data_IF_125177614494
#
_entry.id   IF_125177614494
#
_cell.length_a   1.000
_cell.length_b   1.000
_cell.length_c   1.000
_cell.angle_alpha   90.00
_cell.angle_beta   90.00
_cell.angle_gamma   90.00
#
_symmetry.space_group_name_H-M   'P 1'
#
loop_
_entity.id
_entity.type
_entity.pdbx_description
1 polymer ?
#
# COMPACT_ATOMS: atom_id res chain seq x y z
N UNK A 1 12.32 -20.66 -10.01
CA UNK A 1 12.07 -19.93 -8.67
C UNK A 1 12.82 -19.08 -8.88
N UNK A 2 12.74 -17.66 -9.48
CA UNK A 2 13.67 -16.35 -9.26
C UNK A 2 14.23 -15.78 -8.25
N UNK A 3 14.81 -15.76 -7.25
CA UNK A 3 15.08 -15.01 -5.94
C UNK A 3 15.28 -13.52 -5.81
N UNK A 4 15.51 -12.76 -6.78
CA UNK A 4 15.75 -11.61 -6.78
C UNK A 4 14.21 -10.88 -6.87
N UNK A 5 14.66 -9.63 -6.17
CA UNK A 5 13.78 -8.86 -5.75
C UNK A 5 12.70 -8.22 -7.16
N UNK A 6 11.51 -7.96 -6.83
CA UNK A 6 10.63 -7.33 -7.64
C UNK A 6 10.47 -5.66 -7.73
N UNK A 7 11.08 -5.31 -6.73
CA UNK A 7 10.70 -4.12 -6.59
C UNK A 7 12.35 -3.87 -5.93
N UNK A 8 13.02 -2.78 -6.35
CA UNK A 8 14.23 -1.72 -5.53
C UNK A 8 14.30 -0.30 -5.28
N UNK A 9 15.08 -0.32 -4.38
CA UNK A 9 14.90 1.57 -4.23
C UNK A 9 16.29 1.66 -5.39
N UNK A 10 15.94 3.52 -5.50
CA UNK A 10 17.20 4.26 -6.21
C UNK A 10 18.46 3.93 -5.32
N UNK A 11 18.39 4.08 -4.18
CA UNK A 11 20.03 4.60 -3.80
C UNK A 11 20.21 2.97 -3.37
N UNK A 12 21.42 2.84 -3.56
CA UNK A 12 22.10 1.92 -3.32
C UNK A 12 22.40 1.78 -1.28
N UNK A 13 22.02 0.31 -0.97
CA UNK A 13 22.30 0.14 0.50
C UNK A 13 24.37 -0.01 0.36
N UNK A 14 25.15 0.88 1.57
CA UNK A 14 24.90 1.27 2.89
C UNK A 14 24.53 2.82 2.91
N UNK A 15 24.31 3.47 2.30
CA UNK A 15 24.69 4.91 2.16
C UNK A 15 23.25 5.62 3.17
N UNK A 16 22.83 5.03 3.45
CA UNK A 16 20.84 4.75 3.82
C UNK A 16 21.48 4.89 5.67
N UNK A 17 21.22 6.04 6.35
CA UNK A 17 21.89 5.91 7.84
C UNK A 17 20.34 5.84 8.63
N UNK A 18 19.57 5.67 7.82
CA UNK A 18 18.36 5.21 8.57
C UNK A 18 17.21 4.65 8.34
N UNK A 19 15.77 4.12 8.59
CA UNK A 19 14.44 3.49 7.85
C UNK A 19 14.22 3.89 6.60
N UNK A 20 15.30 3.49 5.64
CA UNK A 20 14.54 4.18 4.49
C UNK A 20 14.23 2.90 3.27
N UNK A 21 14.10 1.76 3.64
CA UNK A 21 13.70 1.31 2.81
C UNK A 21 12.19 1.11 1.98
N UNK A 22 12.28 -0.05 0.91
CA UNK A 22 10.49 -0.61 0.35
C UNK A 22 9.81 -1.74 1.53
N UNK A 23 8.87 -1.43 1.97
CA UNK A 23 8.23 -2.31 2.65
C UNK A 23 6.46 -2.15 2.68
N UNK A 24 6.14 -3.36 3.39
CA UNK A 24 4.97 -3.33 4.04
C UNK A 24 4.02 -3.26 2.63
N UNK A 25 4.42 -4.41 1.88
CA UNK A 25 3.39 -4.33 0.63
C UNK A 25 2.09 -4.76 0.30
N UNK A 26 1.63 -4.50 -0.47
CA UNK A 26 -0.20 -5.22 -0.76
C UNK A 26 -0.18 -5.42 -1.68
N UNK A 27 0.04 -6.50 -2.73
CA UNK A 27 -0.21 -6.94 -4.40
C UNK A 27 -1.59 -6.91 -4.45
N UNK A 28 -2.71 -6.30 -5.18
CA UNK A 28 -3.91 -7.15 -6.02
C UNK A 28 -3.54 -7.15 -7.41
N UNK A 29 -4.85 -8.34 -7.70
CA UNK A 29 -5.05 -8.32 -9.14
C UNK A 29 -6.01 -7.35 -9.60
N UNK A 30 -5.66 -6.43 -10.69
CA UNK A 30 -6.64 -5.50 -11.49
C UNK A 30 -7.27 -6.54 -12.50
N UNK A 31 -8.24 -7.19 -12.69
CA UNK A 31 -8.57 -7.37 -13.91
C UNK A 31 -9.07 -7.13 -14.73
N UNK A 32 -9.79 -5.77 -14.63
CA UNK A 32 -10.14 -4.88 -15.86
C UNK A 32 -8.66 -4.39 -16.86
N UNK A 33 -7.22 -4.57 -15.99
CA UNK A 33 -6.66 -3.55 -16.32
C UNK A 33 -5.70 -4.87 -16.97
N UNK A 34 -5.88 -6.29 -16.42
CA UNK A 34 -5.31 -7.30 -16.74
C UNK A 34 -3.55 -7.52 -16.55
N UNK A 35 -3.47 -6.53 -15.09
CA UNK A 35 -2.06 -6.50 -14.00
C UNK A 35 -2.05 -6.58 -12.75
N UNK A 36 -1.20 -6.68 -12.11
CA UNK A 36 -0.66 -6.46 -10.59
C UNK A 36 -0.70 -5.58 -10.17
N UNK A 37 -0.84 -4.49 -9.43
CA UNK A 37 -0.60 -3.62 -8.64
C UNK A 37 -0.05 -3.89 -7.52
N UNK A 38 1.19 -3.22 -6.88
CA UNK A 38 2.00 -3.66 -5.58
C UNK A 38 1.78 -2.10 -5.11
N UNK A 39 1.32 -2.29 -3.99
CA UNK A 39 0.95 -0.99 -3.25
C UNK A 39 2.09 -0.95 -1.96
N UNK A 40 2.89 0.01 -1.73
CA UNK A 40 4.15 -0.38 -0.50
C UNK A 40 4.41 0.92 0.01
N UNK A 41 5.11 0.88 0.82
CA UNK A 41 5.74 2.65 1.10
C UNK A 41 7.17 2.35 1.12
N UNK A 42 7.89 3.41 0.72
CA UNK A 42 8.63 4.09 0.11
C UNK A 42 9.47 5.44 0.42
N UNK A 43 10.57 5.89 0.91
CA UNK A 43 10.92 7.11 0.66
C UNK A 43 10.81 7.33 -0.67
N UNK A 44 10.31 9.08 -0.65
CA UNK A 44 10.03 9.59 -2.09
C UNK A 44 10.86 10.65 -1.89
N UNK A 45 10.84 10.76 -3.20
CA UNK A 45 11.63 12.37 -3.91
C UNK A 45 11.56 13.48 -3.27
N UNK A 46 10.60 13.33 -2.43
CA UNK A 46 10.19 14.66 -1.71
C UNK A 46 10.90 14.30 -0.04
N UNK A 47 11.14 13.56 -0.03
CA UNK A 47 12.36 12.94 1.43
C UNK A 47 11.16 12.88 2.37
N UNK A 48 10.02 12.12 1.97
CA UNK A 48 9.28 11.74 3.75
C UNK A 48 8.88 10.29 3.01
N UNK A 49 8.84 9.14 3.63
CA UNK A 49 7.96 8.07 3.87
C UNK A 49 6.71 8.31 2.70
N UNK A 50 6.05 7.70 2.54
CA UNK A 50 4.85 7.70 1.49
C UNK A 50 4.55 6.66 1.02
N UNK A 51 2.84 6.18 0.20
CA UNK A 51 2.52 5.10 -0.25
C UNK A 51 2.89 5.04 -1.56
N UNK A 52 3.52 4.31 -1.86
CA UNK A 52 3.82 4.36 -3.63
C UNK A 52 3.09 2.78 -3.98
N UNK A 53 3.19 3.26 -5.61
CA UNK A 53 2.95 1.94 -6.45
C UNK A 53 3.89 1.31 -7.58
N UNK A 54 3.35 0.14 -7.89
CA UNK A 54 4.47 -0.19 -8.94
C UNK A 54 2.99 -1.33 -8.98
N UNK A 55 3.26 -1.68 -10.58
CA UNK A 55 2.78 -2.38 -11.47
C UNK A 55 3.11 -3.43 -12.26
N UNK A 56 2.42 -4.46 -13.03
CA UNK A 56 3.47 -6.00 -13.78
C UNK A 56 2.21 -6.45 -14.58
N UNK A 57 2.55 -6.42 -15.53
CA UNK A 57 1.18 -7.21 -16.54
C UNK A 57 1.46 -8.69 -17.26
N UNK A 58 2.72 -9.20 -16.34
CA UNK A 58 3.17 -10.13 -16.17
C UNK A 58 2.52 -10.66 -15.15
N UNK A 59 2.06 -12.21 -15.41
CA UNK A 59 1.01 -13.30 -15.09
C UNK A 59 1.91 -13.93 -13.72
N UNK A 60 2.65 -14.04 -13.93
CA UNK A 60 3.91 -14.46 -12.80
C UNK A 60 4.28 -13.39 -12.17
N UNK A 61 4.12 -12.15 -12.40
CA UNK A 61 4.86 -10.78 -11.28
C UNK A 61 6.35 -11.18 -11.31
N UNK A 62 6.75 -12.20 -12.38
CA UNK A 62 8.21 -11.73 -12.80
C UNK A 62 8.94 -11.02 -12.15
N UNK A 63 10.96 -10.92 -11.74
CA UNK A 63 11.38 -9.59 -11.35
C UNK A 63 11.93 -9.17 -12.97
N UNK A 64 12.21 -7.97 -13.39
CA UNK A 64 12.18 -7.25 -14.15
C UNK A 64 11.04 -6.60 -15.15
N UNK A 65 9.85 -7.17 -14.70
CA UNK A 65 8.72 -7.11 -15.40
C UNK A 65 7.79 -5.94 -14.97
N UNK A 66 8.26 -5.48 -13.79
CA UNK A 66 7.39 -4.18 -12.84
C UNK A 66 7.77 -3.35 -13.03
N UNK A 67 7.29 -2.10 -12.84
CA UNK A 67 7.30 -0.81 -13.29
C UNK A 67 6.70 0.21 -12.42
N UNK A 68 7.35 1.17 -11.55
CA UNK A 68 7.04 1.89 -10.63
C UNK A 68 6.31 2.93 -11.81
N UNK A 69 5.69 3.72 -10.53
CA UNK A 69 4.62 5.45 -10.55
C UNK A 69 5.12 6.07 -10.89
N UNK A 70 5.29 7.12 -11.75
CA UNK A 70 6.30 8.12 -11.78
C UNK A 70 5.05 9.44 -11.63
N UNK A 71 3.76 9.64 -11.03
CA UNK A 71 2.85 10.60 -11.34
C UNK A 71 1.93 10.51 -12.38
N UNK A 72 1.75 9.42 -13.33
CA UNK A 72 1.27 9.47 -14.65
C UNK A 72 0.82 8.33 -15.20
N UNK A 73 2.14 7.30 -14.90
CA UNK A 73 1.79 6.07 -15.36
C UNK A 73 2.99 5.19 -14.50
N UNK A 74 3.15 3.99 -15.23
CA UNK A 74 3.82 2.97 -14.26
C UNK A 74 4.87 3.02 -15.59
N UNK A 75 5.90 3.64 -15.42
CA UNK A 75 7.15 4.05 -16.43
C UNK A 75 8.41 3.56 -16.16
N UNK A 76 8.66 4.05 -14.74
CA UNK A 76 9.83 3.60 -14.02
C UNK A 76 10.30 2.12 -13.81
N UNK A 77 11.29 1.74 -14.20
CA UNK A 77 11.93 0.77 -14.13
C UNK A 77 12.33 0.39 -12.60
N UNK A 78 11.38 -0.73 -12.31
CA UNK A 78 11.61 -1.38 -10.72
C UNK A 78 12.46 -2.35 -10.00
N UNK A 79 13.01 -2.83 -10.99
CA UNK A 79 14.46 -3.58 -10.83
C UNK A 79 15.24 -3.22 -12.39
N UNK A 80 16.46 -2.59 -12.44
CA UNK A 80 17.35 -2.14 -13.43
C UNK A 80 18.71 -3.51 -13.22
N UNK A 81 18.39 -4.23 -14.43
CA UNK A 81 19.14 -5.34 -14.24
C UNK A 81 20.82 -5.29 -14.56
N UNK A 82 20.99 -4.29 -14.95
CA UNK A 82 22.42 -3.66 -14.80
C UNK A 82 22.90 -3.38 -13.50
N UNK A 83 22.60 -2.37 -12.96
CA UNK A 83 22.70 -1.67 -11.71
C UNK A 83 22.17 -2.27 -10.27
N UNK A 84 21.13 -2.84 -10.27
CA UNK A 84 20.43 -3.99 -9.22
C UNK A 84 19.51 -2.88 -8.69
N UNK A 85 19.60 -1.64 -8.99
CA UNK A 85 18.75 -0.47 -8.58
C UNK A 85 17.11 -0.60 -9.03
N UNK A 86 15.99 0.51 -8.71
CA UNK A 86 15.01 0.71 -8.92
C UNK A 86 15.47 2.20 -9.43
N UNK A 87 14.35 2.87 -10.00
CA UNK A 87 13.72 4.25 -10.13
C UNK A 87 13.03 4.59 -9.16
N UNK A 88 12.84 6.25 -9.04
CA UNK A 88 12.40 6.63 -8.04
C UNK A 88 11.05 6.45 -7.38
N UNK A 89 10.94 6.71 -6.29
CA UNK A 89 9.67 6.33 -5.57
C UNK A 89 8.92 7.46 -5.28
N UNK A 90 7.76 7.67 -5.77
CA UNK A 90 6.94 8.50 -6.82
C UNK A 90 5.30 8.29 -5.70
N UNK A 91 5.32 9.27 -4.53
CA UNK A 91 4.14 9.08 -3.68
C UNK A 91 2.88 9.45 -4.47
N UNK A 92 1.76 8.85 -4.13
CA UNK A 92 0.47 8.76 -4.68
C UNK A 92 -0.10 9.64 -4.56
N UNK A 93 -0.70 10.76 -5.31
CA UNK A 93 -0.64 12.12 -5.33
C UNK A 93 -1.41 12.50 -4.09
N UNK A 94 -2.52 12.17 -4.06
CA UNK A 94 -3.67 12.71 -2.62
C UNK A 94 -3.66 11.97 -1.20
N UNK A 95 -2.57 10.72 -1.31
CA UNK A 95 -2.31 9.93 -0.52
C UNK A 95 -0.82 11.07 0.52
N UNK A 96 -0.51 11.55 -0.35
CA UNK A 96 1.00 11.94 0.08
C UNK A 96 1.08 13.13 1.13
N UNK A 97 -0.49 13.63 1.74
CA UNK A 97 -1.01 14.45 2.35
C UNK A 97 -0.57 13.43 3.82
N UNK A 98 -1.07 12.89 3.86
CA UNK A 98 -0.80 11.75 5.45
C UNK A 98 0.07 10.75 5.10
N UNK A 99 1.37 11.02 5.30
CA UNK A 99 2.38 10.12 5.47
C UNK A 99 1.97 8.78 5.97
N UNK A 100 2.33 7.34 5.25
CA UNK A 100 1.82 6.25 6.28
C UNK A 100 2.48 4.97 5.66
N UNK A 101 2.07 3.70 5.96
CA UNK A 101 2.29 3.01 5.83
C UNK A 101 1.24 1.56 5.73
N UNK A 102 1.58 0.51 5.44
CA UNK A 102 1.15 -0.87 5.53
C UNK A 102 -0.61 -0.69 5.19
N UNK A 103 -0.54 -0.08 3.73
CA UNK A 103 -1.35 -0.49 2.79
C UNK A 103 -1.94 -2.00 2.66
N UNK A 104 -3.45 -1.94 2.81
CA UNK A 104 -4.01 -2.70 2.91
C UNK A 104 -4.80 -2.42 1.33
N UNK A 105 -5.47 -3.16 0.54
CA UNK A 105 -6.59 -2.75 -0.65
C UNK A 105 -7.14 -4.08 -0.95
N UNK A 106 -8.06 -4.06 -1.42
CA UNK A 106 -9.28 -4.61 -1.92
C UNK A 106 -10.05 -4.09 -3.05
N UNK A 107 -10.47 -5.09 -4.20
CA UNK A 107 -11.69 -4.51 -4.99
C UNK A 107 -12.92 -4.46 -4.01
N UNK A 108 -14.27 -3.64 -3.75
CA UNK A 108 -15.34 -3.45 -2.80
C UNK A 108 -16.22 -3.81 -4.47
N UNK A 109 -16.73 -4.53 -4.65
CA UNK A 109 -18.15 -4.81 -5.42
C UNK A 109 -19.06 -4.26 -5.02
N UNK A 110 -19.52 -3.99 -4.12
CA UNK A 110 -20.49 -3.22 -3.66
C UNK A 110 -20.59 -2.07 -3.73
N UNK A 111 -19.76 -1.20 -3.41
CA UNK A 111 -19.09 0.42 -4.14
C UNK A 111 -18.97 0.36 -5.64
N UNK A 112 -18.62 -0.76 -5.82
CA UNK A 112 -17.67 -0.84 -7.33
C UNK A 112 -16.25 -0.26 -7.44
N UNK A 113 -15.73 -0.05 -6.61
CA UNK A 113 -14.20 0.95 -6.17
C UNK A 113 -13.61 0.27 -5.34
N UNK A 114 -12.14 0.21 -6.03
CA UNK A 114 -10.94 0.03 -5.05
C UNK A 114 -11.19 0.87 -3.68
N UNK A 115 -10.96 0.13 -2.25
CA UNK A 115 -10.96 0.48 -1.13
C UNK A 115 -9.41 0.13 -0.32
N UNK A 116 -8.52 1.27 0.08
CA UNK A 116 -7.43 1.21 0.71
C UNK A 116 -7.24 1.59 2.07
N UNK A 117 -7.02 1.02 3.42
CA UNK A 117 -7.18 1.33 4.20
C UNK A 117 -5.05 1.53 4.26
N UNK A 118 -4.68 1.98 5.31
CA UNK A 118 -3.24 2.41 5.58
C UNK A 118 -3.04 2.88 7.01
N UNK A 119 -2.03 2.75 8.29
CA UNK A 119 -1.97 3.17 9.00
C UNK A 119 -0.80 4.84 8.84
N UNK A 120 -1.33 6.01 9.18
CA UNK A 120 -0.31 7.01 10.01
C UNK A 120 0.73 6.98 10.42
N UNK A 121 1.93 7.46 10.45
CA UNK A 121 2.95 7.51 11.42
C UNK A 121 2.59 8.39 12.85
N UNK A 122 1.36 8.46 13.14
CA UNK A 122 0.43 9.19 14.18
C UNK A 122 -0.21 7.88 14.59
N UNK A 123 -0.17 6.46 14.20
CA UNK A 123 -0.83 5.35 14.61
C UNK A 123 -2.41 5.89 14.50
N UNK A 124 -2.87 6.18 13.64
CA UNK A 124 -4.10 6.41 13.09
C UNK A 124 -4.55 5.72 11.44
N UNK A 125 -6.06 5.06 10.97
CA UNK A 125 -5.80 4.33 10.42
C UNK A 125 -6.78 5.27 9.42
N UNK A 126 -6.94 5.42 8.21
CA UNK A 126 -7.13 6.05 7.05
C UNK A 126 -7.68 5.22 5.92
N UNK A 127 -8.83 5.65 5.61
CA UNK A 127 -9.45 4.81 4.34
C UNK A 127 -9.67 5.85 3.27
N UNK A 128 -9.09 5.28 1.51
CA UNK A 128 -9.33 5.66 0.37
C UNK A 128 -10.00 5.21 -0.70
N UNK A 129 -10.50 5.66 -1.42
CA UNK A 129 -11.59 5.45 -2.27
C UNK A 129 -11.00 5.59 -3.94
N UNK A 130 -11.12 4.09 -5.21
CA UNK A 130 -10.32 4.59 -6.36
C UNK A 130 -11.05 4.06 -7.14
N UNK A 131 -11.51 4.64 -8.23
CA UNK A 131 -12.63 4.15 -9.14
C UNK A 131 -11.41 2.83 -10.14
N UNK A 132 -10.16 2.68 -10.18
CA UNK A 132 -9.11 2.51 -11.16
C UNK A 132 -7.92 2.06 -10.46
N UNK A 133 -7.65 2.15 -9.13
CA UNK A 133 -6.62 1.94 -8.25
C UNK A 133 -5.35 2.56 -8.14
N UNK A 134 -5.58 3.59 -9.62
CA UNK A 134 -4.50 4.49 -9.29
C UNK A 134 -4.54 5.76 -8.72
N UNK A 135 -5.79 6.76 -8.90
CA UNK A 135 -6.31 7.77 -8.83
C UNK A 135 -7.06 7.54 -7.75
N UNK A 136 -6.11 7.93 -6.35
CA UNK A 136 -6.99 7.62 -5.33
C UNK A 136 -7.60 8.79 -4.49
N UNK A 137 -8.65 9.11 -3.80
CA UNK A 137 -9.33 9.78 -3.27
C UNK A 137 -8.55 10.61 -1.88
N UNK A 138 -9.02 12.03 -1.50
CA UNK A 138 -8.26 12.42 -0.11
C UNK A 138 -9.12 11.42 0.83
N UNK A 139 -7.76 10.94 1.27
CA UNK A 139 -8.17 9.82 2.69
C UNK A 139 -8.78 10.43 4.03
N UNK A 140 -9.87 9.68 4.65
CA UNK A 140 -10.59 9.72 5.44
C UNK A 140 -10.10 9.50 6.60
N UNK A 141 -9.60 9.71 8.00
CA UNK A 141 -9.79 8.92 9.21
C UNK A 141 -10.39 8.37 9.56
N UNK A 142 -10.35 6.93 9.65
CA UNK A 142 -11.75 6.09 10.56
C UNK A 142 -11.22 5.55 11.89
N UNK A 143 -10.41 5.69 12.09
CA UNK A 143 -9.52 5.08 13.68
C UNK A 143 -8.68 6.29 13.80
N UNK A 144 -8.53 6.80 15.20
CA UNK A 144 -7.54 8.00 16.10
C UNK A 144 -7.69 8.14 16.93
N UNK A 145 -7.75 9.34 17.57
CA UNK A 145 -7.59 9.76 18.68
C UNK A 145 -7.51 9.19 20.20
N UNK A 146 -6.50 8.59 20.55
CA UNK A 146 -6.48 7.27 21.23
C UNK A 146 -5.99 6.07 20.59
N UNK A 147 -6.38 5.65 19.69
CA UNK A 147 -5.91 4.37 19.01
C UNK A 147 -4.35 4.37 18.60
N UNK A 148 -3.55 3.30 18.99
CA UNK A 148 -2.25 2.90 18.58
C UNK A 148 -2.12 2.11 17.33
N UNK A 149 -2.79 2.21 16.31
CA UNK A 149 -3.29 1.11 14.84
C UNK A 149 -2.07 0.69 14.46
N UNK A 150 -1.67 0.04 14.06
CA UNK A 150 -0.68 -0.25 13.02
C UNK A 150 -1.25 -1.57 12.23
N UNK A 151 -0.48 -2.06 10.96
CA UNK A 151 -0.66 -2.82 10.45
C UNK A 151 -2.34 -3.19 10.00
N UNK A 152 -3.51 -1.96 9.60
CA UNK A 152 -4.77 -2.43 9.24
C UNK A 152 -4.65 -3.28 8.01
N UNK A 153 -5.56 -4.20 7.97
CA UNK A 153 -6.03 -5.19 6.99
C UNK A 153 -7.35 -5.58 6.86
N UNK A 154 -7.55 -5.31 5.52
CA UNK A 154 -9.23 -5.25 5.30
C UNK A 154 -9.63 -6.52 4.64
N UNK A 155 -10.36 -7.70 5.28
CA UNK A 155 -10.67 -9.02 4.90
C UNK A 155 -12.16 -8.60 4.76
N UNK A 156 -12.70 -9.65 3.61
CA UNK A 156 -14.48 -9.53 3.20
C UNK A 156 -14.69 -10.13 3.98
N UNK A 157 -16.15 -10.59 3.93
CA UNK A 157 -16.84 -11.70 4.83
C UNK A 157 -16.69 -13.11 4.41
N UNK A 158 -16.27 -13.24 3.60
CA UNK A 158 -15.87 -14.51 3.71
C UNK A 158 -14.54 -15.18 3.35
N UNK A 159 -13.77 -14.16 4.11
CA UNK A 159 -12.55 -14.45 4.36
C UNK A 159 -11.24 -14.49 3.12
N UNK A 160 -11.97 -13.50 1.95
CA UNK A 160 -11.35 -13.48 0.86
C UNK A 160 -10.73 -11.66 0.64
N UNK A 161 -10.16 -11.48 -0.23
CA UNK A 161 -10.00 -10.69 -0.81
C UNK A 161 -10.52 -9.35 -1.49
N UNK A 162 -12.09 -9.71 -1.58
CA UNK A 162 -12.96 -9.13 -2.37
C UNK A 162 -13.80 -8.39 -1.13
N UNK A 163 -14.61 -7.42 -0.99
CA UNK A 163 -15.02 -6.68 -0.55
C UNK A 163 -16.31 -6.82 -0.86
N UNK A 164 -17.19 -6.71 0.02
CA UNK A 164 -18.67 -6.24 -0.12
C UNK A 164 -19.37 -5.17 0.62
N UNK A 165 -21.22 -5.04 0.46
CA UNK A 165 -21.73 -3.85 1.88
C UNK A 165 -20.73 -3.96 3.29
N UNK A 166 -20.37 -4.97 3.58
CA UNK A 166 -19.81 -5.47 5.05
C UNK A 166 -18.09 -6.09 4.69
N UNK A 167 -17.19 -5.15 5.26
CA UNK A 167 -15.95 -5.85 5.45
C UNK A 167 -15.36 -6.07 6.75
N UNK A 168 -14.31 -6.61 6.95
CA UNK A 168 -13.50 -6.71 8.50
C UNK A 168 -12.58 -6.05 8.45
N UNK A 169 -12.17 -4.95 9.04
CA UNK A 169 -10.94 -4.14 9.42
C UNK A 169 -9.95 -4.92 10.88
N UNK A 170 -8.77 -5.34 10.75
CA UNK A 170 -8.06 -5.77 11.59
C UNK A 170 -6.85 -4.71 11.82
N UNK A 171 -6.43 -4.58 13.15
CA UNK A 171 -5.21 -4.13 13.14
C UNK A 171 -3.88 -4.31 14.17
N UNK A 172 -3.24 -4.26 14.36
CA UNK A 172 -2.79 -4.11 15.69
C UNK A 172 -2.48 -3.42 16.78
N UNK A 173 -2.74 -3.31 17.89
CA UNK A 173 -3.44 -2.04 18.68
C UNK A 173 -2.21 -2.22 19.66
N UNK A 174 -1.44 -0.87 19.91
CA UNK A 174 -0.36 -0.75 20.85
C UNK A 174 -0.93 0.15 22.07
N UNK A 175 -1.53 -0.12 22.54
CA UNK A 175 -1.83 0.39 24.14
C UNK A 175 -0.88 0.75 24.81
N UNK A 176 -0.25 2.09 24.47
CA UNK A 176 0.64 2.64 24.96
C UNK A 176 1.71 2.27 25.85
N UNK A 177 1.93 0.61 25.82
CA UNK A 177 3.58 0.12 25.86
C UNK A 177 4.48 -0.44 25.28
N UNK A 178 5.60 -0.09 25.53
CA UNK A 178 6.41 -0.63 24.29
C UNK A 178 6.62 -1.90 24.62
N UNK A 179 6.11 -2.65 23.45
CA UNK A 179 6.50 -4.26 22.74
C UNK A 179 5.28 -4.97 23.18
N UNK A 180 4.10 -4.17 23.71
CA UNK A 180 2.68 -5.45 23.78
C UNK A 180 1.84 -5.01 22.45
N UNK A 181 1.45 -5.64 21.67
CA UNK A 181 0.43 -5.62 20.63
C UNK A 181 -0.61 -6.65 20.90
N UNK A 182 -1.70 -6.12 20.34
CA UNK A 182 -2.76 -7.08 20.54
C UNK A 182 -3.67 -6.86 19.61
N UNK A 183 -4.52 -7.57 19.11
CA UNK A 183 -5.26 -7.56 17.37
C UNK A 183 -6.81 -7.13 17.74
N UNK A 184 -7.29 -6.35 17.12
CA UNK A 184 -8.18 -5.73 17.41
C UNK A 184 -8.96 -5.90 16.20
N UNK A 185 -10.19 -5.45 15.97
CA UNK A 185 -11.38 -5.82 14.58
C UNK A 185 -12.24 -4.88 15.23
N UNK A 186 -13.26 -4.53 13.81
CA UNK A 186 -14.27 -3.74 13.76
C UNK A 186 -14.85 -4.53 12.47
N UNK A 187 -15.73 -4.09 11.91
CA UNK A 187 -16.53 -4.16 10.72
C UNK A 187 -16.81 -2.70 10.31
N UNK A 188 -16.50 -2.80 9.02
CA UNK A 188 -17.04 -1.40 8.37
C UNK A 188 -18.09 -1.72 7.53
N UNK A 189 -19.12 -1.08 7.40
CA UNK A 189 -20.74 -1.05 6.85
C UNK A 189 -20.26 0.07 5.50
N UNK A 190 -20.14 -0.01 4.09
CA UNK A 190 -20.45 0.57 3.36
C UNK A 190 -22.12 1.28 3.13
N UNK A 191 -21.84 2.79 3.02
CA UNK A 191 -23.26 3.01 2.74
C UNK A 191 -23.03 3.69 0.88
N UNK A 192 -24.17 3.37 -0.02
CA UNK A 192 -24.34 3.94 -1.17
C UNK A 192 -25.01 5.74 -1.38
#
# INVERSE_FOLDING_TARGET
HDPRPIIMDETPKPEIPEWTGLGDACVVWDSAASRYICYYQAKTTIGTNALCMASSSDKEGAPGTWKKWDGSGFTLEALDSETGLGGKNVAIANLRRIPGANPSVMWNGFLEKWVMVYASWKKSVYISYSADGTNWDAPVKILGDGATAWYPNLIGPDGDLSGGEVVNLYWSDSQNEIGVRNMAYCKIKFIK
#
